data_IF_760303241688
#
_entry.id   IF_760303241688
#
_cell.length_a   1.000
_cell.length_b   1.000
_cell.length_c   1.000
_cell.angle_alpha   90.00
_cell.angle_beta   90.00
_cell.angle_gamma   90.00
#
_symmetry.space_group_name_H-M   'P 1'
#
loop_
_entity.id
_entity.type
_entity.pdbx_description
1 polymer ?
#
# COMPACT_ATOMS: atom_id res chain seq x y z
N UNK A 1 10.67 8.43 5.57
CA UNK A 1 10.00 7.45 4.61
C UNK A 1 10.70 7.13 3.27
N UNK A 2 10.62 5.64 3.66
CA UNK A 2 10.85 4.95 2.14
C UNK A 2 9.72 4.91 1.31
N UNK A 3 9.60 5.52 -0.02
CA UNK A 3 9.04 4.81 -1.18
C UNK A 3 10.17 4.42 -2.14
N UNK A 4 8.92 3.67 -3.35
CA UNK A 4 9.90 3.36 -4.45
C UNK A 4 9.78 4.57 -5.71
N UNK A 5 10.70 4.52 -6.57
CA UNK A 5 10.47 5.79 -7.38
C UNK A 5 10.06 5.10 -8.77
N UNK A 6 11.33 5.44 -9.55
CA UNK A 6 11.13 4.68 -10.79
C UNK A 6 12.15 4.04 -11.42
N UNK A 7 11.84 3.28 -12.42
CA UNK A 7 13.10 2.66 -13.12
C UNK A 7 13.14 3.30 -14.35
N UNK A 8 14.49 2.97 -15.30
CA UNK A 8 14.82 3.86 -16.13
C UNK A 8 14.33 2.62 -17.38
N UNK A 9 14.37 1.60 -17.43
CA UNK A 9 14.16 0.35 -18.40
C UNK A 9 12.90 -0.13 -18.41
N UNK A 10 11.70 0.62 -18.48
CA UNK A 10 10.21 0.68 -18.92
C UNK A 10 9.86 -0.70 -17.86
N UNK A 11 10.20 -0.77 -16.65
CA UNK A 11 10.00 -1.33 -15.42
C UNK A 11 9.49 -0.75 -14.14
N UNK A 12 8.45 -1.05 -13.53
CA UNK A 12 7.59 -0.76 -12.24
C UNK A 12 8.26 -1.17 -11.38
N UNK A 13 9.00 -0.02 -10.28
CA UNK A 13 9.69 0.05 -9.50
C UNK A 13 8.57 -0.29 -8.16
N UNK A 14 8.60 -1.67 -7.84
CA UNK A 14 7.94 -2.22 -6.93
C UNK A 14 8.02 -2.67 -5.64
N UNK A 15 7.57 -2.85 -4.33
CA UNK A 15 8.20 -3.31 -2.80
C UNK A 15 8.71 -4.37 -2.83
N UNK A 16 10.14 -4.98 -2.39
CA UNK A 16 10.36 -6.34 -3.17
C UNK A 16 10.43 -7.19 -1.32
N UNK A 17 11.04 -5.71 -0.28
CA UNK A 17 10.99 -6.62 1.17
C UNK A 17 10.22 -5.55 1.56
N UNK A 18 9.36 -5.89 2.39
CA UNK A 18 8.15 -4.79 3.12
C UNK A 18 8.43 -5.55 4.70
N UNK A 19 7.43 -5.15 5.39
CA UNK A 19 6.89 -5.24 6.73
C UNK A 19 6.21 -4.16 7.23
N UNK A 20 5.01 -4.76 7.74
CA UNK A 20 3.82 -3.85 8.69
C UNK A 20 4.49 -3.40 9.74
N UNK A 21 4.62 -2.32 10.17
CA UNK A 21 4.98 -1.70 11.66
C UNK A 21 3.71 -1.38 12.23
N UNK A 22 3.50 -1.14 13.09
CA UNK A 22 3.08 -0.13 13.99
C UNK A 22 3.09 1.46 14.12
N UNK A 23 2.58 2.13 13.74
CA UNK A 23 3.44 3.93 13.83
C UNK A 23 2.60 4.91 14.81
N UNK A 24 2.78 5.52 15.99
CA UNK A 24 2.23 6.08 16.89
C UNK A 24 2.00 7.57 16.43
N UNK A 25 0.89 8.43 15.90
CA UNK A 25 0.44 9.53 15.33
C UNK A 25 0.39 10.40 16.90
N UNK A 26 0.84 11.60 16.75
CA UNK A 26 0.95 12.22 17.73
C UNK A 26 0.19 13.89 17.62
N UNK A 27 -1.08 14.20 17.59
CA UNK A 27 -1.79 15.26 17.01
C UNK A 27 -1.21 16.65 18.30
N UNK A 28 -0.87 17.44 17.94
CA UNK A 28 -0.77 18.74 18.92
C UNK A 28 -2.07 18.97 20.24
N UNK A 29 -2.87 18.56 19.88
CA UNK A 29 -4.25 19.04 20.52
C UNK A 29 -4.84 18.18 20.94
N UNK A 30 -4.83 16.60 20.44
CA UNK A 30 -5.55 15.57 20.07
C UNK A 30 -5.17 14.17 20.71
N UNK A 31 -5.85 13.22 20.89
CA UNK A 31 -5.52 12.15 21.00
C UNK A 31 -4.72 11.07 20.24
N UNK A 32 -3.31 10.54 21.01
CA UNK A 32 -2.57 10.00 20.11
C UNK A 32 -3.04 8.41 19.61
N UNK A 33 -2.71 8.13 18.31
CA UNK A 33 -3.58 7.19 17.68
C UNK A 33 -1.89 6.13 17.17
N UNK A 34 -2.62 4.47 17.05
CA UNK A 34 -1.32 4.11 16.29
C UNK A 34 -2.23 3.61 15.11
N UNK A 35 -1.45 3.33 13.77
CA UNK A 35 -2.01 2.35 12.97
C UNK A 35 -0.59 1.67 12.19
N UNK A 36 -0.81 0.37 11.71
CA UNK A 36 -0.14 -0.59 11.07
C UNK A 36 -0.06 0.27 9.49
N UNK A 37 1.13 0.44 9.50
CA UNK A 37 1.59 0.75 8.28
C UNK A 37 2.34 -0.37 7.17
N UNK A 38 3.23 -0.06 6.22
CA UNK A 38 3.58 -0.73 5.12
C UNK A 38 4.58 -0.03 5.23
N UNK A 39 6.07 -0.83 5.87
CA UNK A 39 7.24 0.14 5.77
C UNK A 39 8.29 -0.79 5.09
N UNK A 40 8.58 -0.08 3.95
CA UNK A 40 9.17 -0.88 2.76
C UNK A 40 11.00 -0.73 3.02
N UNK A 41 11.48 -1.95 2.98
CA UNK A 41 13.11 -2.16 3.35
C UNK A 41 13.96 -1.76 1.77
N UNK A 42 13.28 -2.66 1.08
CA UNK A 42 13.96 -2.81 -0.58
C UNK A 42 12.95 -2.70 -1.63
N UNK A 43 13.14 -2.19 -2.93
CA UNK A 43 12.57 -2.21 -4.08
C UNK A 43 13.26 -3.08 -5.07
N UNK A 44 12.37 -2.98 -6.30
CA UNK A 44 12.92 -4.06 -7.27
C UNK A 44 12.33 -3.62 -8.49
N UNK A 45 12.75 -3.76 -9.74
CA UNK A 45 12.22 -3.33 -11.29
C UNK A 45 11.80 -4.37 -11.87
N UNK A 46 10.13 -4.61 -11.32
CA UNK A 46 9.78 -5.89 -12.14
C UNK A 46 8.85 -5.67 -13.89
N UNK A 47 8.86 -6.44 -14.31
CA UNK A 47 8.18 -6.40 -15.62
C UNK A 47 6.31 -6.40 -15.46
N UNK A 48 6.47 -6.62 -14.49
CA UNK A 48 4.29 -7.15 -13.92
C UNK A 48 4.38 -5.83 -13.31
N UNK A 49 4.28 -5.28 -14.22
CA UNK A 49 3.21 -3.53 -13.19
C UNK A 49 1.84 -3.97 -13.07
N UNK A 50 1.71 -3.44 -11.35
CA UNK A 50 0.30 -3.24 -11.15
C UNK A 50 -0.11 -1.94 -11.51
N UNK A 51 -0.96 -0.96 -12.27
CA UNK A 51 -1.20 -0.14 -12.50
C UNK A 51 -1.63 0.79 -11.86
N UNK A 52 -0.42 1.70 -11.22
CA UNK A 52 -0.27 2.72 -10.13
C UNK A 52 -1.18 3.88 -10.36
N UNK A 53 -1.91 4.05 -11.26
CA UNK A 53 -3.30 4.88 -11.39
C UNK A 53 -4.61 3.73 -10.98
N UNK A 54 -4.73 3.00 -10.35
CA UNK A 54 -5.89 1.53 -10.03
C UNK A 54 -5.51 1.20 -8.44
N UNK A 55 -5.76 1.89 -7.82
CA UNK A 55 -5.18 1.81 -6.41
C UNK A 55 -6.42 1.01 -5.81
N UNK A 56 -7.42 0.19 -6.33
CA UNK A 56 -8.30 -0.58 -6.29
C UNK A 56 -8.17 -1.55 -7.19
N UNK A 57 -7.36 -2.28 -7.95
CA UNK A 57 -6.86 -3.04 -8.76
C UNK A 57 -7.08 -4.62 -7.62
N UNK A 58 -6.68 -4.10 -6.26
CA UNK A 58 -6.17 -4.91 -5.48
C UNK A 58 -7.08 -5.20 -4.28
N UNK A 59 -8.77 -4.42 -4.29
CA UNK A 59 -10.36 -4.84 -3.27
C UNK A 59 -10.82 -5.70 -4.69
N UNK A 60 -10.58 -6.93 -4.05
CA UNK A 60 -11.75 -8.17 -4.37
C UNK A 60 -13.21 -7.23 -4.27
N UNK A 61 -13.98 -6.96 -4.88
CA UNK A 61 -14.86 -6.43 -5.42
C UNK A 61 -16.13 -6.76 -3.67
N UNK A 62 -15.84 -6.14 -2.78
CA UNK A 62 -17.13 -6.20 -1.68
C UNK A 62 -18.45 -6.33 -2.05
N UNK A 63 -18.74 -7.77 -1.82
CA UNK A 63 -19.92 -8.28 -2.04
C UNK A 63 -21.23 -7.06 -1.95
N UNK A 64 -21.78 -6.57 -2.87
CA UNK A 64 -22.80 -5.56 -2.65
C UNK A 64 -23.12 -6.25 -1.80
N UNK A 65 -24.41 -5.03 -0.50
CA UNK A 65 -25.18 -5.87 0.80
C UNK A 65 -26.48 -6.30 0.48
N UNK A 66 -26.75 -6.34 -0.93
CA UNK A 66 -27.91 -7.27 -1.61
C UNK A 66 -27.12 -8.63 -1.73
N UNK A 67 -26.12 -9.27 -2.19
CA UNK A 67 -25.51 -10.51 -1.69
C UNK A 67 -25.28 -11.36 -0.26
N UNK A 68 -25.49 -10.13 1.21
CA UNK A 68 -25.37 -10.52 2.08
C UNK A 68 -26.80 -11.41 2.72
N UNK A 69 -27.91 -10.47 2.10
CA UNK A 69 -29.19 -10.85 2.45
C UNK A 69 -30.23 -11.81 1.20
N UNK A 70 -29.26 -13.57 1.74
CA UNK A 70 -30.14 -14.36 0.75
C UNK A 70 -29.53 -15.90 2.19
#
# INVERSE_FOLDING_TARGET
PKYCGVCTDNRCCVPYKSKTISVTFQCPEGPAFSRQVLWINACFCNLSCRNPNDIFADLESYPDFSEIVN
#
